data_IF_784780193019
#
_entry.id   IF_784780193019
#
_cell.length_a   1.000
_cell.length_b   1.000
_cell.length_c   1.000
_cell.angle_alpha   90.00
_cell.angle_beta   90.00
_cell.angle_gamma   90.00
#
_symmetry.space_group_name_H-M   'P 1'
#
loop_
_entity.id
_entity.type
_entity.pdbx_description
1 polymer ?
#
# COMPACT_ATOMS: atom_id res chain seq x y z
N UNK A 1 57.43 -45.00 -4.97
CA UNK A 1 57.39 -43.77 -5.18
C UNK A 1 55.74 -43.69 -5.81
N UNK A 2 55.21 -42.65 -6.04
CA UNK A 2 53.77 -42.90 -6.82
C UNK A 2 52.76 -43.08 -5.69
N UNK A 3 52.69 -42.50 -4.94
CA UNK A 3 51.37 -40.84 -4.94
C UNK A 3 49.76 -41.29 -4.57
N UNK A 4 49.63 -40.68 -3.17
CA UNK A 4 48.04 -40.58 -2.44
C UNK A 4 47.03 -39.95 -3.67
N UNK A 5 45.98 -40.44 -4.27
CA UNK A 5 44.83 -39.62 -4.83
C UNK A 5 44.05 -39.91 -3.45
N UNK A 6 43.72 -38.57 -2.97
CA UNK A 6 42.77 -38.03 -2.12
C UNK A 6 41.47 -38.02 -3.18
N UNK A 7 40.55 -38.21 -3.09
CA UNK A 7 39.15 -37.70 -3.94
C UNK A 7 38.39 -36.65 -3.44
N UNK A 8 38.63 -35.81 -3.99
CA UNK A 8 38.03 -34.24 -3.39
C UNK A 8 36.80 -34.53 -3.80
N UNK A 9 35.70 -34.73 -2.94
CA UNK A 9 34.28 -34.62 -3.58
C UNK A 9 33.75 -32.51 -2.95
N UNK A 10 33.79 -32.28 -4.77
CA UNK A 10 33.51 -31.01 -4.73
C UNK A 10 32.03 -30.66 -4.80
N UNK A 11 31.23 -30.26 -3.33
CA UNK A 11 30.17 -30.01 -2.84
C UNK A 11 29.54 -28.86 -3.59
N UNK A 12 29.07 -28.44 -4.35
CA UNK A 12 28.66 -27.20 -5.49
C UNK A 12 27.54 -26.52 -4.21
N UNK A 13 27.63 -25.93 -3.44
CA UNK A 13 26.55 -25.37 -2.34
C UNK A 13 26.18 -24.27 -3.43
N UNK A 14 24.45 -24.62 -3.82
CA UNK A 14 23.90 -24.04 -4.80
C UNK A 14 23.06 -23.30 -3.80
N UNK A 15 23.85 -22.12 -3.07
CA UNK A 15 23.20 -20.80 -2.86
C UNK A 15 22.25 -20.48 -3.34
N UNK A 16 20.49 -21.17 -3.52
CA UNK A 16 19.56 -20.41 -3.77
C UNK A 16 19.09 -18.81 -3.02
N UNK A 17 20.18 -17.64 -3.34
CA UNK A 17 19.50 -16.57 -3.34
C UNK A 17 17.84 -15.97 -3.50
N UNK A 18 17.29 -16.67 -2.73
CA UNK A 18 15.48 -16.15 -2.86
C UNK A 18 15.75 -13.98 -2.46
N UNK A 19 15.70 -13.36 -3.95
CA UNK A 19 15.50 -11.86 -3.35
C UNK A 19 14.27 -12.10 -3.09
N UNK A 20 14.09 -11.99 -1.85
CA UNK A 20 12.67 -10.96 -1.74
C UNK A 20 12.79 -9.57 -2.01
N UNK A 21 12.12 -9.22 -2.95
CA UNK A 21 11.93 -7.80 -3.48
C UNK A 21 10.99 -7.07 -2.63
N UNK A 22 11.56 -6.29 -1.45
CA UNK A 22 10.53 -5.02 -1.24
C UNK A 22 9.68 -4.93 -1.61
N UNK A 23 8.30 -4.76 -1.38
CA UNK A 23 7.34 -3.90 -2.08
C UNK A 23 7.45 -2.62 -1.20
N UNK A 24 7.61 -1.34 -2.22
CA UNK A 24 8.27 0.12 -1.74
C UNK A 24 6.92 1.11 -2.09
N UNK A 25 7.03 2.20 -1.14
CA UNK A 25 6.34 3.11 -1.29
C UNK A 25 6.59 4.14 0.16
N UNK A 26 5.87 5.68 -0.67
CA UNK A 26 6.68 6.68 0.08
C UNK A 26 7.64 7.55 -0.78
N UNK A 27 8.28 9.12 -1.09
CA UNK A 27 8.81 9.47 -1.82
C UNK A 27 10.28 8.92 -2.31
N UNK A 28 10.61 8.74 -3.22
CA UNK A 28 11.88 8.08 -4.01
C UNK A 28 12.34 8.57 -5.33
N UNK A 29 13.62 8.68 -5.40
CA UNK A 29 14.11 8.70 -6.90
C UNK A 29 13.75 7.70 -7.46
N UNK A 30 13.58 7.81 -8.99
CA UNK A 30 13.22 6.34 -9.88
C UNK A 30 14.55 6.53 -10.91
N UNK A 31 13.83 5.72 -11.96
CA UNK A 31 14.71 5.61 -13.29
C UNK A 31 13.20 4.95 -13.76
N UNK A 32 13.03 5.68 -15.21
CA UNK A 32 12.31 4.73 -16.13
C UNK A 32 13.50 4.00 -16.82
N UNK A 33 12.92 2.75 -17.08
CA UNK A 33 14.27 1.60 -17.39
C UNK A 33 12.73 0.61 -18.65
N UNK A 34 13.21 -0.17 -19.16
CA UNK A 34 12.45 -1.14 -20.14
C UNK A 34 11.43 -1.96 -19.64
N UNK A 35 11.86 -2.33 -18.32
CA UNK A 35 10.67 -2.74 -17.41
C UNK A 35 9.52 -2.07 -16.88
N UNK A 36 9.68 -0.71 -16.82
CA UNK A 36 8.91 0.17 -15.82
C UNK A 36 9.71 1.70 -14.80
N UNK A 37 9.41 1.64 -13.75
CA UNK A 37 9.80 3.18 -13.21
C UNK A 37 10.68 1.61 -12.07
N UNK A 38 11.62 1.99 -11.86
CA UNK A 38 12.75 1.54 -10.54
C UNK A 38 13.01 2.25 -9.34
N UNK A 39 12.89 1.93 -8.64
CA UNK A 39 13.42 3.43 -7.14
C UNK A 39 14.87 2.69 -7.26
N UNK A 40 15.61 3.65 -7.09
CA UNK A 40 16.53 4.50 -6.99
C UNK A 40 16.35 4.86 -5.71
N UNK A 41 18.09 4.75 -5.08
CA UNK A 41 18.51 5.94 -3.86
C UNK A 41 19.41 7.22 -4.35
N UNK A 42 19.04 8.03 -4.14
CA UNK A 42 20.35 9.52 -4.17
C UNK A 42 20.90 10.05 -2.74
N UNK A 43 22.21 9.88 -3.27
CA UNK A 43 22.80 9.75 -2.28
C UNK A 43 23.04 11.73 -1.84
N UNK A 44 22.69 12.44 -2.35
CA UNK A 44 22.75 14.04 -2.90
C UNK A 44 21.51 14.65 -2.35
N UNK A 45 20.41 14.32 -2.59
CA UNK A 45 18.87 14.43 -1.91
C UNK A 45 18.37 13.88 -0.11
N UNK A 46 18.81 15.13 0.41
CA UNK A 46 18.34 14.50 2.37
C UNK A 46 17.01 14.68 2.24
N UNK A 47 16.04 14.22 3.26
CA UNK A 47 14.57 13.94 3.77
C UNK A 47 14.70 14.75 5.00
N UNK A 48 14.92 16.35 5.07
CA UNK A 48 15.01 16.84 5.80
C UNK A 48 13.67 17.15 7.04
N UNK A 49 12.55 16.76 6.43
CA UNK A 49 11.23 16.78 7.32
C UNK A 49 10.01 16.06 6.30
N UNK A 50 9.38 15.10 7.21
CA UNK A 50 7.86 14.93 7.04
C UNK A 50 7.52 14.70 7.24
N UNK A 51 5.89 15.64 7.20
CA UNK A 51 4.77 16.05 7.43
C UNK A 51 3.57 15.13 7.08
N UNK A 52 3.56 13.86 7.85
CA UNK A 52 2.23 12.90 7.38
C UNK A 52 0.95 13.64 8.04
N UNK A 53 -0.51 13.43 7.28
CA UNK A 53 -1.64 13.14 8.07
C UNK A 53 -2.46 12.29 7.28
N UNK A 54 -3.10 11.59 7.99
CA UNK A 54 -3.64 10.37 7.97
C UNK A 54 -5.43 10.30 8.03
N UNK A 55 -6.27 10.64 7.62
CA UNK A 55 -7.81 10.35 7.83
C UNK A 55 -8.44 9.48 7.14
N UNK A 56 -9.70 8.68 7.25
CA UNK A 56 -10.26 8.33 6.49
C UNK A 56 -11.32 8.72 4.99
N UNK A 57 -10.62 10.11 5.05
CA UNK A 57 -11.58 10.71 3.78
C UNK A 57 -10.18 11.75 2.93
N UNK A 58 -9.07 11.78 3.71
CA UNK A 58 -7.59 12.45 2.91
C UNK A 58 -6.54 11.77 3.73
N UNK A 59 -5.66 12.02 2.44
CA UNK A 59 -4.26 11.98 3.25
C UNK A 59 -3.35 13.10 2.55
N UNK A 60 -2.44 14.02 3.60
CA UNK A 60 -2.17 14.78 3.12
C UNK A 60 -0.43 14.41 3.34
N UNK A 61 0.48 14.71 2.80
CA UNK A 61 2.36 14.57 3.11
C UNK A 61 2.42 16.00 2.78
N UNK A 62 3.71 16.77 3.11
CA UNK A 62 4.45 17.69 2.92
C UNK A 62 5.97 16.99 3.40
N UNK A 63 6.77 17.40 2.36
CA UNK A 63 8.35 17.13 2.57
C UNK A 63 9.08 18.29 1.93
N UNK A 64 10.28 18.47 2.88
CA UNK A 64 11.13 19.25 2.57
C UNK A 64 12.36 18.46 2.55
N UNK A 65 13.01 18.34 1.27
CA UNK A 65 14.15 18.21 0.98
C UNK A 65 15.50 19.19 1.20
N UNK A 66 16.73 18.35 1.19
CA UNK A 66 17.98 19.44 0.83
C UNK A 66 18.68 18.88 -0.15
N UNK A 67 18.65 19.45 -1.39
CA UNK A 67 19.92 18.91 -2.30
C UNK A 67 21.80 19.50 -1.70
N UNK A 68 22.03 18.32 -1.22
CA UNK A 68 23.32 18.86 -0.59
C UNK A 68 24.44 18.90 -1.51
N UNK A 69 24.44 18.94 -2.67
CA UNK A 69 25.53 19.04 -3.80
C UNK A 69 25.73 20.01 -4.42
N UNK A 70 26.88 20.76 -4.79
CA UNK A 70 26.90 22.29 -5.62
C UNK A 70 26.17 21.96 -6.88
N UNK A 71 25.77 21.02 -7.58
CA UNK A 71 24.89 21.27 -8.46
C UNK A 71 23.61 20.85 -8.27
N UNK A 72 22.95 21.48 -9.23
CA UNK A 72 21.34 20.97 -9.49
C UNK A 72 21.45 19.48 -9.50
N UNK A 73 20.22 18.81 -8.99
CA UNK A 73 20.31 17.43 -9.25
C UNK A 73 18.35 17.34 -10.24
N UNK A 74 18.65 16.76 -11.03
CA UNK A 74 17.90 16.40 -12.01
C UNK A 74 17.55 14.73 -11.97
N UNK A 75 16.22 14.51 -11.17
CA UNK A 75 16.04 13.28 -10.99
C UNK A 75 14.17 13.08 -11.47
N UNK A 76 14.30 11.96 -11.78
CA UNK A 76 12.64 11.64 -11.65
C UNK A 76 11.92 10.98 -10.25
N UNK A 77 10.62 11.98 -9.45
CA UNK A 77 10.50 11.40 -8.26
C UNK A 77 9.51 10.70 -8.64
N UNK A 78 9.14 9.59 -7.76
CA UNK A 78 7.94 8.77 -7.91
C UNK A 78 7.56 8.24 -6.47
N UNK A 79 6.02 8.77 -6.33
CA UNK A 79 5.65 7.76 -5.41
C UNK A 79 4.10 6.74 -5.75
N UNK A 80 4.46 5.98 -4.85
CA UNK A 80 3.51 4.70 -5.14
C UNK A 80 2.77 4.49 -4.42
N UNK A 81 1.73 4.05 -4.56
CA UNK A 81 0.22 4.27 -4.07
C UNK A 81 0.09 3.04 -3.53
N UNK A 82 -0.55 2.46 -1.99
CA UNK A 82 -0.61 1.08 -1.58
C UNK A 82 -1.79 0.02 -2.98
N UNK A 83 -1.18 -1.23 -2.56
CA UNK A 83 -1.81 -1.78 -3.64
C UNK A 83 -2.72 -2.16 -3.98
N UNK A 84 -3.74 -2.09 -5.06
CA UNK A 84 -5.37 -2.38 -4.89
C UNK A 84 -5.45 -3.83 -5.52
N UNK A 85 -6.84 -4.87 -4.45
CA UNK A 85 -6.82 -5.95 -4.91
C UNK A 85 -8.26 -6.26 -5.41
N UNK A 86 -8.95 -7.83 -5.59
CA UNK A 86 -10.14 -7.46 -6.07
C UNK A 86 -11.14 -8.47 -4.65
N UNK A 87 -9.99 -8.77 -3.55
CA UNK A 87 -10.47 -9.27 -2.76
C UNK A 87 -11.86 -8.74 -1.50
N UNK A 88 -12.17 -9.22 -1.63
CA UNK A 88 -13.83 -9.20 -1.07
C UNK A 88 -13.62 -9.11 0.65
N UNK A 89 -12.63 -9.92 1.05
CA UNK A 89 -11.79 -9.56 2.63
C UNK A 89 -11.25 -8.45 2.93
N UNK A 90 -10.92 -7.10 1.86
CA UNK A 90 -11.08 -6.14 1.94
C UNK A 90 -11.34 -5.35 2.13
N UNK A 91 -12.84 -4.97 1.54
CA UNK A 91 -14.02 -4.13 0.97
C UNK A 91 -13.35 -2.99 0.62
N UNK A 92 -12.89 -2.40 -0.02
CA UNK A 92 -11.93 -1.33 -0.27
C UNK A 92 -12.70 -0.42 -1.23
N UNK A 93 -13.14 1.05 -0.33
CA UNK A 93 -13.49 2.11 -1.22
C UNK A 93 -12.76 2.86 -2.23
N UNK A 94 -12.77 2.62 -3.31
CA UNK A 94 -12.06 3.40 -3.94
C UNK A 94 -12.73 4.72 -4.24
N UNK A 95 -12.18 6.15 -4.34
CA UNK A 95 -13.18 6.91 -5.14
C UNK A 95 -13.64 7.03 -6.33
N UNK A 96 -12.71 7.30 -7.14
CA UNK A 96 -13.36 6.75 -8.76
C UNK A 96 -12.69 5.69 -9.37
N UNK A 97 -13.24 4.45 -9.10
CA UNK A 97 -12.42 3.44 -9.76
C UNK A 97 -12.53 3.22 -11.17
N UNK A 98 -13.42 4.02 -11.96
CA UNK A 98 -13.45 4.27 -13.45
C UNK A 98 -12.06 5.23 -14.08
N UNK A 99 -11.47 5.72 -13.11
CA UNK A 99 -10.45 6.60 -13.42
C UNK A 99 -9.43 6.39 -13.21
N UNK A 100 -8.26 6.39 -13.87
CA UNK A 100 -6.51 6.11 -13.64
C UNK A 100 -5.93 6.80 -12.87
N UNK A 101 -6.68 8.41 -12.38
CA UNK A 101 -6.68 8.77 -11.21
C UNK A 101 -7.53 8.18 -9.86
N UNK A 102 -7.52 7.14 -9.72
CA UNK A 102 -9.04 6.68 -8.42
C UNK A 102 -8.84 7.03 -7.26
N UNK A 103 -7.71 7.90 -6.97
CA UNK A 103 -7.87 8.28 -5.19
C UNK A 103 -7.21 10.20 -5.53
N UNK A 104 -7.37 10.39 -6.91
CA UNK A 104 -7.51 11.78 -6.62
C UNK A 104 -6.03 12.31 -6.47
N UNK A 105 -4.91 12.19 -6.79
CA UNK A 105 -3.75 12.20 -6.11
C UNK A 105 -3.23 13.68 -6.86
N UNK A 106 -2.43 14.73 -5.90
CA UNK A 106 -2.33 15.83 -6.49
C UNK A 106 -0.85 15.77 -6.05
N UNK A 107 -0.22 16.76 -6.36
CA UNK A 107 1.31 16.75 -6.25
C UNK A 107 1.82 18.36 -6.30
N UNK A 108 2.27 18.96 -5.55
CA UNK A 108 3.18 20.77 -5.51
C UNK A 108 3.99 20.80 -5.17
N UNK A 109 5.08 21.36 -5.78
CA UNK A 109 6.39 21.80 -5.76
C UNK A 109 6.29 23.22 -5.46
N UNK A 110 6.98 23.51 -4.65
CA UNK A 110 6.93 24.84 -3.75
C UNK A 110 5.47 25.65 -4.05
N UNK A 111 4.49 25.02 -3.53
CA UNK A 111 3.45 25.75 -3.57
C UNK A 111 2.55 25.52 -5.33
N UNK A 112 3.21 25.43 -6.14
CA UNK A 112 3.16 25.19 -7.95
C UNK A 112 2.08 23.06 -8.07
N UNK A 113 1.44 23.65 -8.51
CA UNK A 113 0.80 22.13 -8.87
C UNK A 113 2.00 21.57 -10.48
N UNK A 114 2.00 20.22 -9.99
CA UNK A 114 2.92 19.49 -10.76
C UNK A 114 1.86 18.64 -11.55
N UNK A 115 2.16 18.20 -12.81
CA UNK A 115 1.12 17.32 -13.15
C UNK A 115 2.06 15.76 -13.04
N UNK A 116 1.74 14.69 -12.50
CA UNK A 116 2.17 13.65 -12.50
C UNK A 116 1.98 12.77 -13.34
N UNK A 117 2.63 12.25 -13.97
CA UNK A 117 2.25 10.88 -15.07
C UNK A 117 2.07 9.54 -13.88
N UNK A 118 1.32 8.60 -14.40
CA UNK A 118 1.16 7.21 -13.98
C UNK A 118 1.73 6.23 -15.10
N UNK A 119 2.42 5.70 -14.15
CA UNK A 119 2.64 3.93 -14.03
C UNK A 119 1.57 3.28 -13.20
N UNK A 120 0.78 2.34 -14.42
CA UNK A 120 0.31 0.92 -13.85
C UNK A 120 0.77 -0.43 -14.09
N UNK A 121 0.65 -1.51 -12.64
CA UNK A 121 1.30 -2.99 -13.30
C UNK A 121 -0.01 -3.87 -12.67
N UNK A 122 -0.10 -4.75 -13.18
CA UNK A 122 -1.24 -5.53 -12.91
C UNK A 122 -0.65 -7.04 -12.22
N UNK A 123 -0.87 -7.80 -11.09
CA UNK A 123 0.79 -8.48 -10.71
C UNK A 123 -0.32 -9.80 -10.20
N UNK A 124 -0.31 -10.87 -10.78
CA UNK A 124 -0.51 -11.85 -9.58
C UNK A 124 0.92 -12.44 -9.17
N UNK A 125 0.40 -12.68 -7.94
CA UNK A 125 1.81 -12.80 -6.90
C UNK A 125 2.95 -12.09 -7.14
N UNK A 126 3.82 -12.36 -8.11
CA UNK A 126 5.11 -11.84 -8.65
C UNK A 126 4.85 -11.46 -9.80
N UNK A 127 3.63 -11.88 -10.84
CA UNK A 127 4.06 -11.94 -12.21
C UNK A 127 3.35 -10.82 -13.18
N UNK A 128 4.20 -10.18 -13.70
CA UNK A 128 3.75 -9.19 -14.13
C UNK A 128 2.64 -9.43 -15.68
N UNK A 129 1.31 -9.14 -15.79
CA UNK A 129 0.21 -9.86 -16.36
C UNK A 129 0.01 -8.41 -16.98
N UNK A 130 0.42 -7.14 -16.99
CA UNK A 130 0.21 -6.34 -17.42
C UNK A 130 -0.07 -6.03 -18.76
N UNK A 131 0.97 -6.46 -19.33
CA UNK A 131 1.00 -6.48 -21.05
C UNK A 131 -0.14 -7.34 -21.56
N UNK A 132 -0.46 -8.27 -21.01
CA UNK A 132 -1.56 -9.37 -21.47
C UNK A 132 -2.89 -9.06 -21.55
N UNK A 133 -2.94 -8.13 -20.15
CA UNK A 133 -4.71 -7.53 -19.76
C UNK A 133 -5.06 -6.10 -21.09
N UNK A 134 -3.56 -5.32 -21.45
CA UNK A 134 -3.81 -4.74 -22.57
C UNK A 134 -4.44 -5.03 -23.85
N UNK A 135 -3.23 -5.90 -24.27
CA UNK A 135 -3.38 -6.79 -25.45
C UNK A 135 -4.98 -7.03 -25.82
N UNK A 136 -5.77 -7.43 -24.44
CA UNK A 136 -7.09 -8.12 -23.99
C UNK A 136 -8.01 -6.70 -24.62
N UNK A 137 -7.92 -5.58 -23.69
CA UNK A 137 -8.56 -4.61 -23.89
C UNK A 137 -9.11 -4.69 -22.47
N UNK A 138 -8.26 -5.26 -21.20
CA UNK A 138 -8.96 -5.66 -20.05
C UNK A 138 -8.13 -3.93 -19.11
N UNK A 139 -8.99 -3.22 -18.37
CA UNK A 139 -8.55 -2.47 -17.67
C UNK A 139 -7.90 -2.87 -16.66
N UNK A 140 -6.90 -2.18 -16.05
CA UNK A 140 -6.17 -3.18 -15.11
C UNK A 140 -6.70 -2.47 -13.26
N UNK A 141 -7.62 -2.01 -13.39
CA UNK A 141 -8.19 -1.74 -12.13
C UNK A 141 -9.24 -2.58 -11.78
N UNK A 142 -8.73 -3.79 -10.52
CA UNK A 142 -9.77 -5.33 -10.98
C UNK A 142 -10.99 -4.81 -10.16
N UNK A 143 -11.20 -3.64 -9.85
CA UNK A 143 -12.91 -2.83 -9.02
C UNK A 143 -13.15 -2.55 -9.88
N UNK A 144 -12.81 -2.16 -11.38
CA UNK A 144 -13.56 -0.78 -12.00
C UNK A 144 -14.94 -2.13 -12.88
N UNK A 145 -15.81 -1.95 -12.46
CA UNK A 145 -17.47 -2.53 -13.46
C UNK A 145 -17.04 -2.48 -15.06
N UNK A 146 -15.83 -1.61 -15.73
CA UNK A 146 -15.39 -2.07 -17.14
C UNK A 146 -14.51 -3.11 -17.11
N UNK A 147 -13.88 -3.28 -16.30
CA UNK A 147 -13.09 -4.94 -15.78
C UNK A 147 -13.46 -6.28 -15.94
N UNK A 148 -15.04 -5.84 -15.53
CA UNK A 148 -15.36 -7.40 -15.18
C UNK A 148 -16.12 -7.08 -16.35
N UNK A 149 -16.79 -6.36 -17.09
CA UNK A 149 -17.82 -6.09 -18.64
C UNK A 149 -16.89 -6.69 -19.47
N UNK A 150 -15.57 -6.43 -19.41
CA UNK A 150 -14.74 -7.16 -20.65
C UNK A 150 -14.47 -8.23 -20.32
N UNK A 151 -13.81 -8.73 -18.95
CA UNK A 151 -13.16 -9.92 -18.60
C UNK A 151 -14.40 -10.97 -19.09
N UNK A 152 -15.99 -10.61 -18.85
CA UNK A 152 -17.00 -11.42 -19.18
C UNK A 152 -17.29 -11.75 -20.62
N UNK A 153 -17.09 -10.61 -21.37
CA UNK A 153 -17.60 -10.52 -22.86
C UNK A 153 -16.10 -11.26 -23.87
N UNK A 154 -15.11 -11.40 -22.79
CA UNK A 154 -13.88 -11.94 -23.90
C UNK A 154 -13.98 -13.53 -24.22
N UNK A 155 -13.86 -14.06 -25.33
CA UNK A 155 -14.24 -15.49 -26.16
C UNK A 155 -13.94 -16.17 -24.93
N UNK A 156 -14.51 -17.57 -24.75
CA UNK A 156 -14.43 -18.28 -23.83
C UNK A 156 -13.08 -19.46 -23.91
N UNK A 157 -12.45 -19.21 -24.86
CA UNK A 157 -11.38 -20.30 -25.18
C UNK A 157 -10.15 -19.18 -24.63
N UNK A 158 -10.27 -17.73 -24.15
CA UNK A 158 -9.40 -16.43 -23.74
C UNK A 158 -10.23 -16.81 -22.33
N UNK A 159 -11.24 -16.39 -21.93
CA UNK A 159 -11.35 -16.68 -20.02
C UNK A 159 -10.95 -18.22 -20.23
N UNK A 160 -11.22 -19.42 -20.49
CA UNK A 160 -10.63 -20.77 -20.20
C UNK A 160 -8.90 -20.37 -19.65
N UNK A 161 -8.34 -19.39 -20.79
CA UNK A 161 -6.84 -19.63 -20.81
C UNK A 161 -6.40 -18.74 -19.35
N UNK A 162 -6.89 -17.47 -19.20
CA UNK A 162 -6.88 -16.82 -17.96
C UNK A 162 -7.13 -17.76 -16.67
N UNK A 163 -8.05 -18.23 -16.58
CA UNK A 163 -8.60 -19.23 -15.51
C UNK A 163 -7.26 -19.78 -15.29
N UNK A 164 -6.82 -21.17 -16.62
CA UNK A 164 -5.80 -21.96 -16.47
C UNK A 164 -4.28 -21.10 -15.71
N UNK A 165 -4.31 -19.71 -16.32
CA UNK A 165 -3.19 -19.24 -15.85
C UNK A 165 -3.09 -18.68 -14.28
N UNK A 166 -3.94 -18.74 -13.94
CA UNK A 166 -4.63 -18.23 -12.58
C UNK A 166 -4.86 -16.73 -12.55
N UNK A 167 -5.19 -15.86 -13.69
CA UNK A 167 -5.26 -14.52 -13.67
C UNK A 167 -6.49 -13.75 -13.59
N UNK A 168 -7.74 -14.53 -13.35
CA UNK A 168 -8.77 -14.74 -13.54
C UNK A 168 -9.54 -15.90 -12.34
N UNK A 169 -10.71 -15.82 -11.59
CA UNK A 169 -10.95 -17.04 -11.05
C UNK A 169 -12.29 -17.36 -11.35
N UNK A 170 -13.26 -17.68 -10.86
CA UNK A 170 -14.93 -18.00 -10.79
C UNK A 170 -14.98 -17.12 -9.62
N UNK A 171 -16.28 -16.36 -9.59
CA UNK A 171 -16.60 -15.57 -8.38
C UNK A 171 -18.23 -16.05 -7.96
N UNK A 172 -18.91 -17.05 -8.26
CA UNK A 172 -19.81 -17.69 -8.25
C UNK A 172 -20.94 -17.03 -7.47
N UNK A 173 -22.38 -16.85 -7.44
CA UNK A 173 -22.89 -16.15 -6.42
C UNK A 173 -24.14 -16.47 -6.61
N UNK A 174 -25.07 -16.49 -5.68
CA UNK A 174 -26.38 -16.27 -5.74
C UNK A 174 -27.21 -14.90 -5.24
N UNK A 175 -27.50 -14.05 -5.86
CA UNK A 175 -28.03 -13.10 -4.96
C UNK A 175 -29.57 -12.97 -5.41
N UNK A 176 -30.01 -14.19 -4.92
CA UNK A 176 -31.21 -14.26 -5.03
C UNK A 176 -32.35 -14.54 -6.44
N UNK A 177 -31.51 -14.67 -7.35
CA UNK A 177 -31.82 -14.99 -8.72
C UNK A 177 -31.62 -16.21 -9.35
N UNK A 178 -30.87 -17.42 -8.50
CA UNK A 178 -30.26 -18.79 -8.45
C UNK A 178 -28.90 -18.35 -8.84
N UNK A 179 -27.89 -19.83 -8.95
CA UNK A 179 -26.52 -19.62 -9.15
C UNK A 179 -26.27 -18.28 -10.63
N UNK A 180 -25.52 -17.48 -10.73
CA UNK A 180 -24.98 -16.82 -11.56
C UNK A 180 -22.93 -17.23 -11.31
N UNK A 181 -22.96 -17.14 -12.67
CA UNK A 181 -21.43 -17.49 -13.06
C UNK A 181 -20.68 -16.51 -13.51
N UNK A 182 -19.88 -16.16 -12.54
CA UNK A 182 -18.99 -14.89 -12.90
C UNK A 182 -17.52 -14.75 -12.98
N UNK A 183 -16.80 -13.85 -13.53
CA UNK A 183 -15.10 -14.25 -13.48
C UNK A 183 -14.26 -12.59 -12.69
N UNK A 184 -13.94 -12.90 -11.55
CA UNK A 184 -12.95 -11.94 -11.12
C UNK A 184 -11.41 -11.79 -11.32
N UNK A 185 -10.75 -10.79 -10.98
CA UNK A 185 -9.54 -10.71 -11.80
C UNK A 185 -8.78 -11.19 -10.26
N UNK A 186 -7.84 -11.67 -10.40
CA UNK A 186 -7.10 -12.08 -9.14
C UNK A 186 -5.41 -11.50 -9.05
N UNK A 187 -5.71 -10.57 -9.84
CA UNK A 187 -4.16 -9.46 -9.96
C UNK A 187 -4.64 -8.50 -8.93
N UNK A 188 -3.55 -7.64 -8.32
CA UNK A 188 -3.04 -6.58 -7.62
C UNK A 188 -2.75 -5.38 -8.91
N UNK A 189 -3.08 -4.57 -8.21
CA UNK A 189 -3.10 -2.82 -9.25
C UNK A 189 -1.81 -2.06 -8.32
N UNK A 190 -0.78 -2.22 -8.94
CA UNK A 190 0.20 -1.64 -8.02
C UNK A 190 0.05 -0.19 -9.34
N UNK A 191 -0.36 1.18 -8.68
CA UNK A 191 0.10 2.91 -8.91
C UNK A 191 1.37 2.98 -8.26
N UNK A 192 1.74 3.79 -9.76
CA UNK A 192 3.11 4.88 -9.46
C UNK A 192 2.78 6.23 -10.01
N UNK A 193 2.50 6.92 -9.33
CA UNK A 193 3.13 9.04 -9.68
C UNK A 193 4.22 8.99 -10.13
N UNK A 194 4.94 9.69 -11.06
CA UNK A 194 6.15 10.05 -10.89
C UNK A 194 5.99 11.47 -11.86
N UNK A 195 7.25 12.39 -12.10
CA UNK A 195 7.41 13.51 -12.47
C UNK A 195 8.75 13.86 -12.44
N UNK A 196 9.32 14.54 -13.21
CA UNK A 196 10.89 15.06 -13.41
C UNK A 196 10.94 16.19 -12.41
N UNK A 197 11.76 16.25 -11.54
CA UNK A 197 12.55 17.61 -10.64
C UNK A 197 13.40 17.99 -11.09
N UNK A 198 13.81 19.35 -10.25
CA UNK A 198 15.02 19.71 -10.14
C UNK A 198 14.97 19.77 -8.60
N UNK A 199 16.07 19.53 -8.29
CA UNK A 199 16.46 20.09 -6.61
C UNK A 199 17.78 21.11 -7.12
N UNK A 200 17.43 22.54 -6.58
CA UNK A 200 18.72 23.16 -6.71
C UNK A 200 20.31 23.23 -5.84
N UNK A 201 20.74 23.17 -6.60
CA UNK A 201 22.55 23.28 -5.48
C UNK A 201 22.23 24.17 -3.94
N UNK A 202 22.28 23.07 -3.02
CA UNK A 202 22.32 23.83 -2.34
C UNK A 202 21.24 24.13 -1.05
N UNK A 203 19.95 23.83 -2.11
CA UNK A 203 18.83 24.75 -1.51
C UNK A 203 18.07 23.66 -0.77
N UNK A 204 16.51 24.25 -0.11
CA UNK A 204 15.62 23.18 0.36
C UNK A 204 14.15 23.55 -0.71
N UNK A 205 14.00 22.01 -1.16
CA UNK A 205 12.78 22.02 -1.69
C UNK A 205 11.63 22.03 -0.76
N UNK A 206 10.38 22.06 -1.41
CA UNK A 206 9.24 21.57 -0.59
C UNK A 206 8.20 21.15 -1.52
N UNK A 207 7.58 19.90 -1.15
CA UNK A 207 6.82 18.61 -1.94
C UNK A 207 5.75 18.55 -1.15
N UNK A 208 4.39 18.49 -1.95
CA UNK A 208 3.31 18.34 -1.05
C UNK A 208 2.30 17.43 -1.82
N UNK A 209 1.68 16.37 -1.09
CA UNK A 209 0.71 15.17 -1.68
C UNK A 209 -0.54 15.61 -1.19
N UNK A 210 -1.16 15.78 -1.71
CA UNK A 210 -2.91 15.09 -1.44
C UNK A 210 -3.75 14.33 -2.24
N UNK A 211 -4.18 13.41 -1.21
CA UNK A 211 -5.00 12.07 -2.23
C UNK A 211 -6.49 11.61 -1.31
N UNK A 212 -7.30 10.66 -1.51
CA UNK A 212 -8.42 10.03 -0.97
C UNK A 212 -7.60 8.96 -0.78
N UNK A 213 -7.61 8.24 0.58
CA UNK A 213 -7.04 7.14 0.72
C UNK A 213 -7.86 5.75 0.01
N UNK A 214 -7.15 4.70 -0.08
CA UNK A 214 -8.16 3.52 -0.35
C UNK A 214 -8.82 2.98 1.13
N UNK A 215 -9.95 3.03 1.32
CA UNK A 215 -10.48 2.40 3.11
C UNK A 215 -11.08 0.72 2.56
N UNK A 216 -10.46 0.26 2.91
CA UNK A 216 -10.91 -1.53 3.41
C UNK A 216 -11.61 -0.84 4.67
N UNK A 217 -12.91 -2.37 4.58
CA UNK A 217 -13.62 -2.38 5.58
C UNK A 217 -14.10 -3.73 5.94
N UNK A 218 -15.31 -3.57 6.87
CA UNK A 218 -15.82 -5.14 7.27
C UNK A 218 -16.94 -4.23 8.47
N UNK A 219 -18.14 -4.85 8.21
CA UNK A 219 -19.06 -4.63 8.86
C UNK A 219 -18.84 -5.49 10.25
N UNK A 220 -18.07 -6.29 10.48
CA UNK A 220 -18.11 -6.94 12.08
C UNK A 220 -16.27 -7.58 11.84
N UNK A 221 -15.59 -6.81 12.76
CA UNK A 221 -14.36 -6.94 12.63
C UNK A 221 -13.76 -8.54 13.55
N UNK A 222 -12.98 -9.04 12.85
CA UNK A 222 -11.95 -10.11 13.21
C UNK A 222 -11.70 -10.41 14.35
N UNK A 223 -11.20 -8.91 14.86
CA UNK A 223 -10.83 -9.25 16.97
C UNK A 223 -11.54 -10.22 17.62
N UNK A 224 -13.34 -9.88 17.58
CA UNK A 224 -14.15 -10.99 18.72
C UNK A 224 -15.80 -11.95 17.67
N UNK A 225 -14.98 -11.33 16.41
CA UNK A 225 -15.52 -12.28 15.40
C UNK A 225 -15.85 -14.00 15.98
N UNK A 226 -16.88 -14.79 16.23
CA UNK A 226 -17.02 -15.69 16.29
C UNK A 226 -16.39 -16.86 15.41
N UNK A 227 -16.21 -16.78 14.77
CA UNK A 227 -15.35 -18.00 13.52
C UNK A 227 -13.89 -17.23 13.56
N UNK A 228 -13.32 -15.92 14.05
CA UNK A 228 -12.33 -15.43 13.90
C UNK A 228 -11.37 -17.02 14.23
N UNK A 229 -10.53 -17.39 13.33
CA UNK A 229 -9.18 -18.54 13.93
C UNK A 229 -8.03 -17.57 15.00
N UNK A 230 -7.38 -18.67 15.40
CA UNK A 230 -6.63 -17.86 16.24
C UNK A 230 -5.15 -17.62 15.31
N UNK A 231 -5.04 -18.09 13.84
CA UNK A 231 -4.31 -17.22 12.81
C UNK A 231 -4.91 -16.44 12.24
N UNK A 232 -5.99 -15.77 12.18
CA UNK A 232 -6.61 -14.62 11.34
C UNK A 232 -6.48 -13.86 12.60
N UNK A 233 -6.60 -14.00 14.17
CA UNK A 233 -6.29 -13.48 15.38
C UNK A 233 -4.87 -12.46 15.42
N UNK A 234 -3.51 -13.80 15.50
CA UNK A 234 -2.51 -13.46 15.15
C UNK A 234 -2.16 -12.23 14.12
N UNK A 235 -2.88 -12.10 12.42
CA UNK A 235 -2.55 -11.74 11.93
C UNK A 235 -2.84 -10.11 11.96
N UNK A 236 -3.92 -9.61 12.78
CA UNK A 236 -4.64 -8.49 13.57
C UNK A 236 -3.23 -8.17 14.54
N UNK A 237 -2.78 -8.82 15.39
CA UNK A 237 -1.90 -8.55 15.90
C UNK A 237 -0.33 -7.70 14.87
N UNK A 238 -0.30 -8.79 14.23
CA UNK A 238 0.93 -8.75 13.44
C UNK A 238 0.72 -7.24 12.64
N UNK A 239 -0.03 -7.45 11.75
CA UNK A 239 -0.36 -6.36 10.97
C UNK A 239 -1.16 -4.61 11.80
N UNK A 240 -1.35 -4.85 12.48
CA UNK A 240 -1.88 -3.50 13.58
C UNK A 240 -1.46 -3.35 14.69
N UNK A 241 -0.14 -4.54 15.24
CA UNK A 241 -0.09 -3.70 16.25
C UNK A 241 -1.62 -4.28 17.57
N UNK A 242 -2.51 -4.75 17.80
CA UNK A 242 -3.56 -4.76 18.35
C UNK A 242 -3.02 -5.19 19.93
N UNK A 243 -2.96 -4.27 20.52
CA UNK A 243 -2.21 -4.77 21.71
C UNK A 243 -3.41 -5.33 22.74
N UNK A 244 -3.05 -5.65 23.90
CA UNK A 244 -3.95 -6.86 25.29
C UNK A 244 -5.07 -5.61 25.34
N UNK A 245 -4.94 -4.17 25.88
CA UNK A 245 -5.76 -3.07 25.71
C UNK A 245 -6.62 -2.88 24.90
N UNK A 246 -6.23 -2.74 23.87
CA UNK A 246 -7.04 -2.94 22.73
C UNK A 246 -7.89 -3.43 22.51
N UNK A 247 -7.58 -4.73 22.31
CA UNK A 247 -8.67 -6.49 22.32
C UNK A 247 -9.73 -6.04 23.04
N UNK A 248 -9.48 -5.66 24.49
CA UNK A 248 -10.02 -5.46 25.58
C UNK A 248 -11.03 -4.73 25.72
N UNK A 249 -10.64 -3.70 24.40
CA UNK A 249 -11.60 -2.39 24.74
C UNK A 249 -12.70 -2.58 23.28
N UNK A 250 -12.08 -3.72 22.46
CA UNK A 250 -13.28 -4.13 21.35
C UNK A 250 -14.02 -5.45 21.31
N UNK A 251 -13.67 -5.91 22.72
CA UNK A 251 -14.47 -6.95 22.88
C UNK A 251 -15.21 -6.37 24.04
N UNK A 252 -15.33 -5.17 24.94
CA UNK A 252 -16.31 -4.35 25.78
C UNK A 252 -17.17 -3.34 24.80
N UNK A 253 -16.55 -3.46 23.25
CA UNK A 253 -17.78 -2.36 22.47
C UNK A 253 -18.62 -3.56 21.69
N UNK A 254 -18.17 -4.94 21.82
CA UNK A 254 -18.66 -5.86 21.36
C UNK A 254 -20.00 -7.12 22.24
N UNK A 255 -19.65 -6.69 23.65
CA UNK A 255 -20.65 -6.95 24.71
C UNK A 255 -21.68 -6.11 24.76
N UNK A 256 -21.26 -4.73 24.77
CA UNK A 256 -22.38 -3.45 24.47
C UNK A 256 -23.51 -3.52 23.56
N UNK A 257 -22.69 -4.22 22.72
CA UNK A 257 -23.18 -4.47 20.51
C UNK A 257 -23.98 -5.57 20.86
N UNK A 258 -25.05 -6.30 22.50
CA UNK A 258 -25.88 -7.36 21.93
C UNK A 258 -24.70 -8.65 21.27
N UNK A 259 -23.39 -8.91 21.64
CA UNK A 259 -22.27 -9.48 21.08
C UNK A 259 -22.08 -9.87 20.15
N UNK A 260 -22.63 -8.45 18.77
CA UNK A 260 -21.93 -8.15 17.96
C UNK A 260 -20.81 -7.57 17.73
N UNK A 261 -19.89 -7.97 16.93
CA UNK A 261 -18.47 -7.31 16.88
C UNK A 261 -18.40 -6.02 15.93
N UNK A 262 -18.34 -4.87 16.31
CA UNK A 262 -17.84 -3.63 15.96
C UNK A 262 -17.41 -3.39 14.35
N UNK A 263 -17.87 -2.40 13.52
CA UNK A 263 -17.44 -2.53 12.27
C UNK A 263 -16.11 -2.09 12.22
N UNK A 264 -14.84 -2.66 11.33
CA UNK A 264 -13.83 -1.94 11.30
C UNK A 264 -13.47 -1.54 9.64
N UNK A 265 -12.31 -0.33 9.70
CA UNK A 265 -11.75 0.11 8.89
C UNK A 265 -10.21 0.16 8.62
N UNK A 266 -9.66 -0.42 7.89
CA UNK A 266 -8.28 -0.23 7.27
C UNK A 266 -7.85 1.03 6.34
N UNK A 267 -6.69 1.62 6.41
CA UNK A 267 -6.01 2.50 5.93
C UNK A 267 -4.41 1.93 6.13
N UNK A 268 -4.20 1.76 4.70
CA UNK A 268 -2.24 1.61 4.74
C UNK A 268 -1.84 2.66 4.51
N UNK A 269 -0.62 3.00 4.32
CA UNK A 269 0.07 4.15 3.76
C UNK A 269 1.79 3.66 3.94
N UNK A 270 2.64 3.32 2.81
CA UNK A 270 3.68 2.98 2.75
C UNK A 270 4.62 3.98 2.52
N UNK A 271 5.24 3.24 3.93
CA UNK A 271 6.46 4.76 4.55
C UNK A 271 7.68 4.42 4.16
N UNK A 272 8.28 3.06 4.15
CA UNK A 272 9.40 2.16 3.74
C UNK A 272 10.58 2.61 3.14
N UNK A 273 9.72 3.39 1.70
CA UNK A 273 11.00 4.09 0.96
C UNK A 273 11.29 5.13 1.16
N UNK A 274 10.83 5.87 2.41
CA UNK A 274 11.57 7.12 2.52
C UNK A 274 13.02 6.52 3.73
N UNK A 275 13.33 5.72 3.43
CA UNK A 275 14.61 5.15 3.38
C UNK A 275 15.45 5.32 2.37
N UNK A 276 15.21 5.47 1.25
CA UNK A 276 15.77 5.42 -0.11
C UNK A 276 16.64 6.70 -0.23
N UNK A 277 16.39 8.10 0.59
CA UNK A 277 17.06 9.22 0.77
C UNK A 277 18.01 8.76 1.46
N UNK A 278 19.30 10.36 1.21
CA UNK A 278 20.50 9.88 1.44
C UNK A 278 21.10 9.88 3.13
N UNK A 279 20.28 10.25 3.86
CA UNK A 279 19.83 10.69 5.35
C UNK A 279 18.40 9.42 5.77
N UNK A 280 18.25 9.08 7.26
CA UNK A 280 17.07 9.20 7.79
C UNK A 280 16.37 10.34 7.59
N UNK A 281 15.04 10.35 8.07
CA UNK A 281 14.33 11.59 7.35
C UNK A 281 14.32 12.09 8.97
N UNK A 282 14.98 13.41 8.56
CA UNK A 282 15.45 14.38 10.13
C UNK A 282 14.28 14.46 10.84
N UNK A 283 13.64 15.14 10.77
CA UNK A 283 12.13 15.31 11.56
C UNK A 283 10.81 14.54 11.13
N UNK A 284 10.46 13.71 11.65
CA UNK A 284 9.00 12.79 11.46
C UNK A 284 8.11 13.56 12.06
N UNK A 285 7.07 13.29 11.73
CA UNK A 285 5.57 14.02 12.64
C UNK A 285 4.68 13.04 11.57
N UNK A 286 3.78 12.51 12.34
CA UNK A 286 2.49 11.68 11.96
C UNK A 286 1.24 12.00 12.93
N UNK A 287 0.26 12.43 12.14
CA UNK A 287 -0.78 12.42 12.65
C UNK A 287 -1.86 11.40 12.10
N UNK A 288 -2.62 11.02 12.80
CA UNK A 288 -3.74 10.03 12.56
C UNK A 288 -5.55 10.66 13.79
N UNK A 289 -6.20 11.04 12.13
CA UNK A 289 -7.50 11.47 12.80
C UNK A 289 -8.05 9.69 12.60
N UNK A 290 -8.55 9.81 13.13
CA UNK A 290 -9.64 8.45 13.35
C UNK A 290 -11.36 8.80 12.90
N UNK A 291 -11.53 10.21 13.15
CA UNK A 291 -12.81 10.74 12.52
C UNK A 291 -14.18 10.77 13.79
N UNK A 292 -14.32 9.43 14.57
CA UNK A 292 -15.13 9.94 15.87
C UNK A 292 -14.27 9.57 16.87
N UNK A 293 -15.03 10.97 17.75
CA UNK A 293 -14.19 10.32 19.39
C UNK A 293 -14.38 8.88 20.35
N UNK A 294 -15.50 8.42 20.19
CA UNK A 294 -15.77 6.73 20.21
C UNK A 294 -15.55 6.03 19.83
N UNK A 295 -14.58 6.03 18.41
CA UNK A 295 -13.90 4.65 17.47
C UNK A 295 -12.71 4.37 18.55
N UNK A 296 -11.72 3.27 17.87
CA UNK A 296 -10.55 3.21 18.51
C UNK A 296 -9.66 3.18 17.54
N UNK A 297 -8.57 3.36 17.77
CA UNK A 297 -7.20 2.94 16.73
C UNK A 297 -6.58 2.19 17.16
N UNK A 298 -5.71 1.52 16.07
CA UNK A 298 -4.42 0.78 16.25
C UNK A 298 -3.63 0.84 15.24
N UNK A 299 -2.00 0.85 15.21
CA UNK A 299 -1.29 0.83 14.72
C UNK A 299 -0.11 0.82 15.11
N UNK A 300 1.01 -0.01 14.46
CA UNK A 300 1.98 -0.42 14.81
C UNK A 300 3.64 0.68 14.61
N UNK A 301 3.04 1.76 15.72
CA UNK A 301 4.00 2.39 15.92
C UNK A 301 4.04 2.71 17.41
N UNK A 302 5.35 3.23 17.82
CA UNK A 302 5.60 3.52 19.05
C UNK A 302 5.54 5.44 19.90
N UNK A 303 5.61 5.67 20.53
CA UNK A 303 5.62 6.91 21.00
C UNK A 303 4.12 8.03 20.44
N UNK A 304 2.58 6.99 20.43
CA UNK A 304 1.77 7.18 19.95
C UNK A 304 1.23 8.15 20.81
N UNK A 305 0.91 9.78 21.10
CA UNK A 305 0.30 10.09 22.10
C UNK A 305 -1.50 10.78 21.46
N UNK A 306 -2.23 10.49 22.50
CA UNK A 306 -3.50 11.71 21.88
C UNK A 306 -3.58 12.86 21.93
N UNK A 307 -3.26 13.57 21.32
CA UNK A 307 -4.03 14.81 21.18
C UNK A 307 -4.74 16.08 20.81
N UNK A 308 -5.97 14.86 20.67
CA UNK A 308 -7.02 15.20 20.86
C UNK A 308 -7.96 14.30 20.91
N UNK A 309 -9.56 14.73 20.81
CA UNK A 309 -10.88 13.60 20.42
C UNK A 309 -10.56 12.62 19.42
N UNK A 310 -10.37 12.69 18.31
CA UNK A 310 -9.90 11.90 17.15
C UNK A 310 -8.62 11.82 16.89
N UNK A 311 -7.72 13.08 17.35
CA UNK A 311 -6.46 13.24 16.35
C UNK A 311 -5.11 12.19 17.91
N UNK A 312 -4.21 11.26 17.16
CA UNK A 312 -3.29 10.67 17.59
C UNK A 312 -1.97 11.38 17.13
N UNK A 313 -0.80 11.46 17.61
CA UNK A 313 0.78 12.07 17.11
C UNK A 313 1.51 11.84 17.34
N UNK A 314 2.57 11.22 16.56
CA UNK A 314 3.91 10.48 16.52
C UNK A 314 4.44 11.47 16.24
N UNK A 315 6.15 11.85 16.93
CA UNK A 315 6.60 12.68 16.67
C UNK A 315 8.19 12.09 16.73
N UNK A 316 9.42 12.17 15.67
CA UNK A 316 10.49 10.97 15.95
C UNK A 316 11.51 12.20 14.58
N UNK A 317 12.65 11.86 15.30
CA UNK A 317 13.98 12.51 14.54
C UNK A 317 14.81 11.71 14.11
N UNK A 318 16.05 11.65 13.00
CA UNK A 318 16.51 10.84 12.18
C UNK A 318 16.09 9.67 12.72
N UNK A 319 14.87 9.43 11.36
CA UNK A 319 13.77 8.18 11.63
C UNK A 319 14.03 7.25 10.07
N UNK A 320 14.52 6.22 10.73
CA UNK A 320 14.55 5.09 9.43
C UNK A 320 13.44 4.23 9.31
N UNK A 321 12.22 4.22 8.42
CA UNK A 321 11.31 3.74 8.43
C UNK A 321 11.31 1.72 8.30
N UNK A 322 11.15 0.77 8.84
CA UNK A 322 11.50 -0.03 8.57
C UNK A 322 10.07 -1.01 8.30
N UNK A 323 9.09 -0.39 8.44
CA UNK A 323 7.55 -1.07 7.84
C UNK A 323 6.64 0.31 7.50
N UNK A 324 5.69 -0.24 6.55
CA UNK A 324 4.43 0.36 6.22
C UNK A 324 3.53 0.55 7.50
N UNK A 325 2.59 1.57 7.68
CA UNK A 325 1.65 2.09 8.53
C UNK A 325 0.23 1.42 7.72
N UNK A 326 -0.14 0.25 8.59
CA UNK A 326 -1.38 -0.43 8.62
C UNK A 326 -1.79 0.47 9.93
N UNK A 327 -3.26 1.09 9.43
CA UNK A 327 -4.08 1.57 10.61
C UNK A 327 -5.38 1.09 11.00
N UNK A 328 -5.65 0.52 11.73
CA UNK A 328 -7.04 -0.08 12.02
C UNK A 328 -8.29 0.61 12.73
N UNK A 329 -8.88 1.38 12.42
CA UNK A 329 -10.02 1.72 13.31
C UNK A 329 -11.46 1.10 13.34
N UNK A 330 -11.59 0.82 14.33
CA UNK A 330 -12.95 0.27 15.13
C UNK A 330 -13.92 1.13 15.64
N UNK A 331 -14.72 1.46 14.53
CA UNK A 331 -16.36 2.29 15.13
C UNK A 331 -17.13 2.38 15.66
N UNK A 332 -17.53 2.68 16.57
CA UNK A 332 -18.87 2.19 17.77
C UNK A 332 -19.77 1.78 17.15
N UNK A 333 -20.72 0.98 17.33
CA UNK A 333 -22.06 0.61 16.43
C UNK A 333 -22.59 1.94 16.30
N UNK A 334 -23.39 2.16 15.30
CA UNK A 334 -24.24 3.34 15.82
C UNK A 334 -25.76 3.28 16.50
#
# INVERSE_FOLDING_TARGET
MHQNIAASAAAVAVALLTCCLPARANDTTAALTTGGLEFRTNADIEMLSEDLSISRERIDVRYRFLNRSGADQHVTVAFPMPEIDFSDASNIDVPNNDSDNFLNFRTKVDGREVTAQLEQKALVDKTDVTARLKALGVPLQPRAKATQTVLEALPAQTQQQLLKDEIIRPDDYDAGKGMEHHLAPSWRLRATYYWDQTFPAGSELVVEHSYTPSVGGSVQTGITGQYTTAEQRKNYVHKFCTEPSFVTAVAAMTRKNGNQPPPEQRVSYVLTTGANWAKPIGDFHLTIDKGKPSSLVSLCETGVVKTGPTRFEVRKTNFKPSRDLDILIIDAPQ
#
